data_IF_234871299001
#
_entry.id   IF_234871299001
#
_cell.length_a   1.000
_cell.length_b   1.000
_cell.length_c   1.000
_cell.angle_alpha   90.00
_cell.angle_beta   90.00
_cell.angle_gamma   90.00
#
_symmetry.space_group_name_H-M   'P 1'
#
loop_
_entity.id
_entity.type
_entity.pdbx_description
1 polymer ?
#
# COMPACT_ATOMS: atom_id res chain seq x y z
N UNK A 1 -2.49 -1.50 9.04
CA UNK A 1 -1.17 -1.34 9.88
C UNK A 1 -0.81 -2.63 10.99
N UNK A 2 0.16 -2.85 11.04
CA UNK A 2 0.28 -3.93 12.54
C UNK A 2 1.81 -3.37 13.10
N UNK A 3 1.27 -3.20 14.49
CA UNK A 3 2.92 -2.44 15.02
C UNK A 3 3.84 -1.43 14.38
N UNK A 4 3.17 -0.52 13.24
CA UNK A 4 3.76 0.47 12.26
C UNK A 4 4.65 -0.16 11.36
N UNK A 5 4.56 -1.43 10.98
CA UNK A 5 4.40 -2.15 9.88
C UNK A 5 3.49 -2.67 9.09
N UNK A 6 3.58 -3.19 7.66
CA UNK A 6 2.21 -4.23 7.42
C UNK A 6 2.24 -5.53 7.58
N UNK A 7 1.14 -5.97 7.59
CA UNK A 7 0.74 -7.27 7.95
C UNK A 7 1.96 -8.30 7.73
N UNK A 8 1.91 -9.10 8.82
CA UNK A 8 3.01 -10.86 8.29
C UNK A 8 2.71 -11.19 7.14
N UNK A 9 1.36 -11.94 7.08
CA UNK A 9 0.75 -12.20 5.39
C UNK A 9 1.35 -11.13 4.58
N UNK A 10 1.17 -10.05 4.34
CA UNK A 10 1.54 -9.18 3.75
C UNK A 10 3.00 -8.92 2.69
N UNK A 11 3.86 -8.94 4.18
CA UNK A 11 5.46 -9.44 4.08
C UNK A 11 5.46 -10.61 3.71
N UNK A 12 4.87 -11.39 3.82
CA UNK A 12 4.94 -12.65 3.37
C UNK A 12 4.77 -13.15 2.19
N UNK A 13 4.46 -12.04 1.63
CA UNK A 13 3.94 -12.11 -0.19
C UNK A 13 4.71 -11.43 -0.57
N UNK A 14 5.71 -10.26 -0.15
CA UNK A 14 6.96 -9.64 -1.03
C UNK A 14 8.20 -10.66 -0.75
N UNK A 15 8.13 -10.75 0.61
CA UNK A 15 9.12 -11.91 0.63
C UNK A 15 9.29 -13.12 -0.79
N UNK A 16 8.46 -13.55 -0.62
CA UNK A 16 8.17 -14.75 -2.21
C UNK A 16 8.59 -14.19 -3.62
N UNK A 17 7.63 -12.76 -3.24
CA UNK A 17 8.03 -12.28 -5.13
C UNK A 17 9.43 -12.05 -4.95
N UNK A 18 9.84 -11.55 -4.07
CA UNK A 18 11.54 -11.13 -4.22
C UNK A 18 12.36 -12.49 -4.87
N UNK A 19 12.01 -13.43 -4.74
CA UNK A 19 13.16 -14.49 -4.83
C UNK A 19 12.41 -15.22 -6.48
N UNK A 20 11.06 -14.67 -6.93
CA UNK A 20 11.36 -14.75 -8.59
C UNK A 20 11.33 -13.20 -9.36
N UNK A 21 11.65 -12.39 -8.57
CA UNK A 21 12.48 -11.30 -9.59
C UNK A 21 10.97 -10.20 -9.08
N UNK A 22 10.49 -9.43 -10.62
CA UNK A 22 9.76 -8.74 -10.45
C UNK A 22 8.56 -9.18 -11.11
N UNK A 23 6.96 -8.73 -10.93
CA UNK A 23 5.78 -9.35 -11.54
C UNK A 23 6.13 -8.46 -12.93
N UNK A 24 6.23 -9.52 -13.87
CA UNK A 24 6.88 -9.12 -15.49
C UNK A 24 5.57 -8.05 -15.96
N UNK A 25 4.18 -7.65 -15.45
CA UNK A 25 3.51 -7.55 -16.41
C UNK A 25 3.42 -6.28 -15.35
N UNK A 26 3.74 -5.96 -14.22
CA UNK A 26 3.10 -4.98 -13.42
C UNK A 26 3.73 -4.09 -13.95
N UNK A 27 2.79 -2.40 -14.04
CA UNK A 27 3.20 -1.26 -14.42
C UNK A 27 2.99 -0.12 -13.90
N UNK A 28 2.28 -0.32 -12.58
CA UNK A 28 1.82 0.76 -11.72
C UNK A 28 1.09 -0.52 -10.26
N UNK A 29 1.50 0.47 -9.28
CA UNK A 29 0.83 0.08 -8.11
C UNK A 29 0.17 1.07 -7.45
N UNK A 30 -0.89 0.74 -6.42
CA UNK A 30 -1.32 1.78 -5.08
C UNK A 30 -1.31 0.90 -4.08
N UNK A 31 -0.63 1.69 -2.81
CA UNK A 31 -0.68 1.22 -1.70
C UNK A 31 -2.09 1.78 -1.01
N UNK A 32 -3.04 0.88 -0.44
CA UNK A 32 -4.31 1.40 1.05
C UNK A 32 -3.94 0.95 1.83
N UNK A 33 -3.46 1.88 2.83
CA UNK A 33 -3.49 1.53 4.76
C UNK A 33 -4.44 2.04 5.06
N UNK A 34 -4.80 1.18 6.35
CA UNK A 34 -5.50 1.63 7.33
C UNK A 34 -4.99 1.42 8.78
N UNK A 35 -5.33 2.22 9.96
CA UNK A 35 -4.98 2.19 11.00
C UNK A 35 -5.87 2.10 12.65
N UNK A 36 -4.91 1.65 13.23
CA UNK A 36 -5.68 2.52 14.72
C UNK A 36 -5.72 4.01 15.07
N UNK A 37 -4.65 3.91 14.51
CA UNK A 37 -3.77 5.41 15.08
C UNK A 37 -3.51 6.41 14.08
N UNK A 38 -3.49 7.90 14.35
CA UNK A 38 -2.44 8.32 12.61
C UNK A 38 -1.13 8.37 13.08
N UNK A 39 -0.23 9.00 12.19
CA UNK A 39 1.01 9.04 12.28
C UNK A 39 2.06 7.61 12.39
N UNK A 40 1.38 6.60 11.65
CA UNK A 40 1.75 5.03 11.93
C UNK A 40 1.85 4.12 10.82
N UNK A 41 1.72 5.02 9.47
CA UNK A 41 2.48 4.48 8.28
C UNK A 41 3.28 4.61 7.69
N UNK A 42 4.09 5.27 7.98
CA UNK A 42 6.02 5.70 7.66
C UNK A 42 6.37 4.76 6.98
N UNK A 43 6.53 3.96 7.92
CA UNK A 43 7.73 2.98 7.78
C UNK A 43 7.13 1.83 6.80
N UNK A 44 5.68 1.56 6.26
CA UNK A 44 4.49 0.35 5.61
C UNK A 44 5.22 1.69 4.49
N UNK A 45 4.66 2.63 4.03
CA UNK A 45 5.01 3.39 3.56
C UNK A 45 6.72 3.61 2.22
N UNK A 46 7.35 3.47 3.31
CA UNK A 46 8.36 3.76 2.50
C UNK A 46 9.13 2.64 2.39
N UNK A 47 9.04 1.32 2.82
CA UNK A 47 9.62 -0.09 2.64
C UNK A 47 8.50 -0.64 1.31
N UNK A 48 7.46 -0.02 0.92
CA UNK A 48 6.40 0.18 -0.16
C UNK A 48 7.15 1.02 -1.61
N UNK A 49 7.70 2.01 -1.26
CA UNK A 49 8.18 2.80 -2.31
C UNK A 49 9.50 1.79 -2.44
N UNK A 50 10.11 1.58 -2.03
CA UNK A 50 11.36 0.72 -2.03
C UNK A 50 11.27 -0.04 -2.63
N UNK A 51 10.26 -0.99 -2.66
CA UNK A 51 10.12 -2.17 -3.11
C UNK A 51 9.82 -2.05 -4.65
N UNK A 52 8.84 -0.64 -5.07
CA UNK A 52 8.31 -0.34 -6.33
C UNK A 52 9.44 0.25 -7.19
N UNK A 53 10.41 0.88 -6.81
CA UNK A 53 11.81 1.71 -7.34
C UNK A 53 12.52 0.65 -7.73
N UNK A 54 12.93 -0.67 -6.88
CA UNK A 54 13.66 -1.84 -7.27
C UNK A 54 12.52 -2.24 -8.37
N UNK A 55 11.66 -2.65 -8.37
CA UNK A 55 10.99 -3.47 -9.13
C UNK A 55 10.73 -2.60 -10.58
N UNK A 56 10.86 -1.31 -10.80
CA UNK A 56 10.73 -0.34 -11.96
C UNK A 56 9.18 -0.37 -11.86
N UNK A 57 8.14 -0.31 -11.11
CA UNK A 57 6.98 -0.23 -11.34
C UNK A 57 6.81 1.18 -10.21
N UNK A 58 5.60 1.67 -11.15
CA UNK A 58 5.34 3.41 -11.18
C UNK A 58 4.04 3.22 -9.47
N UNK A 59 4.55 4.09 -8.70
CA UNK A 59 3.81 4.35 -7.42
C UNK A 59 2.40 5.03 -8.25
N UNK A 60 1.47 4.34 -8.16
CA UNK A 60 0.25 5.35 -8.99
C UNK A 60 -0.70 6.63 -7.86
N UNK A 61 -0.11 5.57 -6.43
CA UNK A 61 -1.12 6.09 -5.09
C UNK A 61 -0.90 5.53 -4.10
N UNK A 62 -1.04 6.38 -2.79
CA UNK A 62 -0.85 6.07 -1.78
C UNK A 62 -2.18 6.62 -0.71
N UNK A 63 -3.15 5.71 -0.60
CA UNK A 63 -4.09 6.22 0.34
C UNK A 63 -4.04 5.42 1.94
N UNK A 64 -4.11 6.46 2.52
CA UNK A 64 -3.79 5.94 4.27
C UNK A 64 -4.99 6.38 5.21
N UNK A 65 -5.84 5.67 6.08
CA UNK A 65 -6.88 6.33 6.46
C UNK A 65 -6.68 5.27 8.54
N UNK A 66 -7.43 6.42 9.35
CA UNK A 66 -6.69 6.47 10.19
C UNK A 66 -8.47 6.48 11.28
N UNK A 67 -8.51 6.01 12.45
CA UNK A 67 -9.16 5.88 13.32
C UNK A 67 -10.51 6.07 12.82
N UNK A 68 -11.93 7.10 12.83
CA UNK A 68 -12.71 7.00 12.54
C UNK A 68 -12.94 7.28 10.58
N UNK A 69 -12.04 7.70 10.23
CA UNK A 69 -11.60 7.28 8.24
C UNK A 69 -11.90 6.25 8.05
N UNK A 70 -11.61 5.45 8.63
CA UNK A 70 -11.32 3.71 8.47
C UNK A 70 -12.97 3.69 7.87
N UNK A 71 -13.38 3.12 6.83
CA UNK A 71 -14.24 2.28 6.43
C UNK A 71 -15.55 3.80 6.55
N UNK A 72 -15.49 4.88 6.41
CA UNK A 72 -16.33 6.10 6.21
C UNK A 72 -16.40 6.37 4.70
N UNK A 73 -17.60 6.57 4.45
CA UNK A 73 -17.99 6.92 3.43
C UNK A 73 -16.85 7.58 2.32
N UNK A 74 -16.94 8.78 2.89
CA UNK A 74 -16.20 9.72 1.96
C UNK A 74 -14.56 8.77 1.51
N UNK A 75 -14.30 7.69 2.85
CA UNK A 75 -12.62 7.48 2.49
C UNK A 75 -12.96 5.85 0.90
N UNK A 76 -14.32 5.38 1.46
CA UNK A 76 -14.21 4.82 0.29
C UNK A 76 -14.72 4.99 -0.93
N UNK A 77 -15.22 6.49 -0.93
CA UNK A 77 -15.34 7.28 -2.33
C UNK A 77 -14.26 7.51 -3.10
N UNK A 78 -13.16 8.23 -2.21
CA UNK A 78 -12.08 8.46 -2.50
C UNK A 78 -11.10 7.55 -2.99
N UNK A 79 -11.09 6.45 -2.47
CA UNK A 79 -10.75 4.79 -3.05
C UNK A 79 -11.04 4.78 -4.50
N UNK A 80 -12.67 4.62 -4.33
CA UNK A 80 -13.12 4.22 -5.84
C UNK A 80 -12.89 5.63 -6.82
N UNK A 81 -12.87 6.60 -6.23
CA UNK A 81 -12.83 7.43 -7.51
C UNK A 81 -11.31 7.44 -8.06
N UNK A 82 -10.60 7.89 -6.96
CA UNK A 82 -9.23 7.15 -6.95
C UNK A 82 -8.71 5.82 -8.54
N UNK A 83 -9.17 5.18 -8.32
CA UNK A 83 -9.51 3.36 -8.53
C UNK A 83 -9.70 3.43 -10.12
N UNK A 84 -10.72 4.57 -10.43
CA UNK A 84 -11.46 5.11 -11.72
C UNK A 84 -10.80 5.69 -12.74
N UNK A 85 -9.73 6.67 -12.19
CA UNK A 85 -8.31 6.86 -13.17
C UNK A 85 -7.21 5.98 -13.32
N UNK A 86 -6.85 5.22 -12.82
CA UNK A 86 -5.97 4.08 -13.05
C UNK A 86 -5.96 3.49 -14.46
#
# INVERSE_FOLDING_TARGET
MYYFAMTAQMQAAIQRVYCIGKPQKAKKAALLLSSGSPGTHDGSIAQFKAYMAYANIEVAGIITAAGEENKSEAKLNEIRDFAKGL
#
